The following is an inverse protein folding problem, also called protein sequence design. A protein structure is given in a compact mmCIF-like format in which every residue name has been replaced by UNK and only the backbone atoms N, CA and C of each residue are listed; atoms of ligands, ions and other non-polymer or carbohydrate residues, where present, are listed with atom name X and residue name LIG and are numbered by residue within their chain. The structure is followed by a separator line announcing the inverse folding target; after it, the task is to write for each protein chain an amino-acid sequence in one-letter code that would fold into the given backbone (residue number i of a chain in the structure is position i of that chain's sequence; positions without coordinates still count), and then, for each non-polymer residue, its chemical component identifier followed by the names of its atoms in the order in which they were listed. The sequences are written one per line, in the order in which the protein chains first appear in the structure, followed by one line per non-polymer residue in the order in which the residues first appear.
data_IF_816222677946
#
_entry.id   IF_816222677946
#
_cell.length_a   1.000
_cell.length_b   1.000
_cell.length_c   1.000
_cell.angle_alpha   90.00
_cell.angle_beta   90.00
_cell.angle_gamma   90.00
#
_symmetry.space_group_name_H-M   'P 1'
#
loop_
_entity.id
_entity.type
_entity.pdbx_description
1 polymer ?
#
# COMPACT_ATOMS: atom_id res chain seq x y z
N UNK A 1 5.38 -12.05 9.76
CA UNK A 1 5.40 -11.93 7.84
C UNK A 1 4.89 -11.02 7.49
N UNK A 2 6.05 -9.95 6.64
CA UNK A 2 5.37 -8.66 5.93
C UNK A 2 4.11 -8.39 5.31
N UNK A 3 3.38 -7.72 5.77
CA UNK A 3 2.02 -7.15 4.93
C UNK A 3 2.21 -6.20 3.59
N UNK A 4 1.65 -6.78 2.35
CA UNK A 4 2.00 -5.70 1.54
C UNK A 4 0.98 -4.14 2.30
N UNK A 5 1.38 -2.93 1.67
CA UNK A 5 0.84 -1.56 1.98
C UNK A 5 -0.19 -1.35 1.97
N UNK A 6 -0.83 -1.78 0.67
CA UNK A 6 -2.52 -1.34 0.08
C UNK A 6 -2.94 -2.91 -0.15
N UNK A 7 -3.87 -3.05 -0.08
CA UNK A 7 -4.88 -4.23 -0.28
C UNK A 7 -5.36 -3.95 -1.98
N UNK A 8 -5.02 -5.23 -2.66
CA UNK A 8 -4.99 -5.05 -4.50
C UNK A 8 -5.41 -5.70 -4.71
N UNK A 9 -6.16 -5.99 -6.15
CA UNK A 9 -7.16 -7.05 -6.42
C UNK A 9 -6.07 -7.96 -7.14
N UNK A 10 -6.07 -9.15 -7.33
CA UNK A 10 -5.33 -9.98 -7.60
C UNK A 10 -3.73 -9.85 -6.61
N UNK A 11 -3.70 -9.68 -5.94
CA UNK A 11 -2.67 -9.84 -5.16
C UNK A 11 -2.26 -10.99 -3.92
N UNK A 12 -0.44 -11.26 -5.07
CA UNK A 12 -0.35 -12.46 -4.72
C UNK A 12 0.03 -13.24 -3.30
N UNK A 13 -0.69 -12.69 -2.03
CA UNK A 13 -0.36 -13.17 -0.95
C UNK A 13 -0.64 -14.47 -0.19
N UNK A 14 -1.60 -14.85 -0.63
CA UNK A 14 -1.71 -16.02 -0.28
C UNK A 14 -1.47 -17.26 -1.39
N UNK A 15 -0.63 -17.00 -2.41
CA UNK A 15 0.48 -17.63 -3.31
C UNK A 15 1.95 -17.01 -2.94
N UNK A 16 2.35 -16.75 -2.41
CA UNK A 16 3.22 -16.20 -1.80
C UNK A 16 4.25 -17.62 -1.42
N UNK A 17 3.82 -18.08 -0.74
CA UNK A 17 4.80 -19.50 0.09
C UNK A 17 4.34 -20.62 -0.47
N UNK A 18 3.77 -20.69 -1.87
CA UNK A 18 3.89 -21.79 -2.46
C UNK A 18 4.69 -21.03 -3.70
N UNK A 19 4.81 -20.00 -4.75
CA UNK A 19 5.66 -19.30 -5.27
C UNK A 19 7.20 -18.88 -4.98
N UNK A 20 7.29 -18.28 -3.80
CA UNK A 20 8.64 -18.18 -3.54
C UNK A 20 9.51 -19.15 -3.35
N UNK A 21 9.30 -20.46 -3.05
CA UNK A 21 10.00 -21.62 -2.98
C UNK A 21 10.62 -21.72 -4.35
N UNK A 22 9.89 -21.43 -5.61
CA UNK A 22 10.21 -21.96 -6.42
C UNK A 22 10.93 -20.73 -7.55
N UNK A 23 11.32 -19.96 -6.48
CA UNK A 23 12.39 -19.14 -8.04
C UNK A 23 13.73 -19.74 -7.81
N UNK A 24 14.08 -19.51 -8.71
CA UNK A 24 15.85 -19.82 -9.18
C UNK A 24 16.70 -19.19 -8.26
N UNK A 25 17.89 -19.75 -7.78
CA UNK A 25 18.83 -18.72 -7.43
C UNK A 25 19.21 -17.34 -8.29
N UNK A 26 18.96 -15.67 -8.00
CA UNK A 26 18.89 -14.70 -8.82
C UNK A 26 19.34 -13.88 -8.34
N UNK A 27 20.21 -13.08 -9.22
CA UNK A 27 20.97 -11.66 -8.94
C UNK A 27 19.76 -10.67 -8.92
N UNK A 28 18.84 -11.05 -9.90
CA UNK A 28 17.98 -9.67 -10.08
C UNK A 28 16.79 -10.18 -10.25
N UNK A 29 16.21 -9.15 -9.60
CA UNK A 29 14.71 -9.69 -9.68
C UNK A 29 13.24 -8.56 -10.23
N UNK A 30 12.42 -9.01 -11.30
CA UNK A 30 11.57 -8.06 -12.14
C UNK A 30 10.36 -8.23 -12.00
N UNK A 31 9.77 -7.39 -10.82
CA UNK A 31 8.02 -7.58 -11.23
C UNK A 31 7.97 -6.62 -12.03
N UNK A 32 7.11 -7.15 -13.43
CA UNK A 32 6.56 -5.94 -14.09
C UNK A 32 5.10 -5.33 -13.88
N UNK A 33 4.61 -6.14 -13.00
CA UNK A 33 2.94 -6.20 -12.67
C UNK A 33 3.05 -6.27 -10.78
N UNK A 34 3.86 -5.23 -10.70
CA UNK A 34 3.55 -5.29 -8.94
C UNK A 34 2.35 -5.27 -8.76
N UNK A 35 1.36 -4.39 -8.58
CA UNK A 35 0.21 -4.20 -7.59
C UNK A 35 0.41 -3.89 -6.77
N UNK A 36 -0.39 -4.89 -5.32
CA UNK A 36 0.27 -4.88 -4.11
C UNK A 36 1.87 -4.89 -3.63
N UNK A 37 2.43 -5.35 -4.61
CA UNK A 37 4.00 -5.77 -4.14
C UNK A 37 3.88 -6.40 -3.41
N UNK A 38 3.05 -7.69 -3.61
CA UNK A 38 3.03 -8.56 -2.41
C UNK A 38 4.27 -9.70 -2.37
N UNK A 39 5.03 -10.46 -3.16
CA UNK A 39 6.07 -11.04 -3.66
C UNK A 39 7.78 -10.35 -3.16
N UNK A 40 7.23 -9.38 -4.02
CA UNK A 40 8.41 -8.42 -3.54
C UNK A 40 8.82 -7.84 -2.14
N UNK A 41 7.56 -8.04 -0.96
CA UNK A 41 8.08 -7.24 -0.10
C UNK A 41 7.67 -8.85 1.19
N UNK A 42 7.42 -10.05 0.55
CA UNK A 42 7.31 -11.24 1.28
C UNK A 42 8.16 -12.47 1.15
N UNK A 43 9.57 -12.05 -0.07
CA UNK A 43 10.61 -12.43 -0.01
C UNK A 43 11.64 -12.95 1.13
N UNK A 44 12.13 -14.00 1.49
CA UNK A 44 12.76 -13.65 2.60
C UNK A 44 14.44 -12.97 2.19
N UNK A 45 14.79 -13.20 1.31
CA UNK A 45 16.09 -12.63 1.00
C UNK A 45 16.05 -11.31 -0.31
N UNK A 46 16.58 -10.40 -0.64
CA UNK A 46 16.43 -9.52 -1.45
C UNK A 46 17.48 -10.09 -2.47
N UNK A 47 17.32 -9.92 -3.73
CA UNK A 47 18.01 -9.79 -4.84
C UNK A 47 18.99 -8.55 -4.98
N UNK A 48 20.36 -8.99 -5.39
CA UNK A 48 21.36 -7.46 -5.07
C UNK A 48 20.69 -6.45 -6.26
N UNK A 49 19.75 -6.67 -7.80
CA UNK A 49 18.85 -5.93 -8.21
C UNK A 49 17.65 -5.80 -8.01
N UNK A 50 16.69 -5.01 -7.39
CA UNK A 50 15.06 -5.01 -8.08
C UNK A 50 14.81 -3.92 -8.63
N UNK A 51 13.56 -4.71 -9.44
CA UNK A 51 12.90 -3.13 -10.08
C UNK A 51 11.67 -3.78 -10.19
N UNK A 52 10.53 -2.83 -9.78
CA UNK A 52 9.91 -2.93 -9.19
C UNK A 52 8.35 -2.23 -10.64
N UNK A 53 7.83 -2.64 -11.06
CA UNK A 53 7.30 -1.64 -11.98
C UNK A 53 5.32 -2.05 -12.54
N UNK A 54 4.87 -0.99 -12.44
CA UNK A 54 3.72 -1.15 -12.47
C UNK A 54 2.89 -0.06 -13.48
N UNK A 55 1.80 -0.10 -14.26
CA UNK A 55 1.05 1.02 -14.92
C UNK A 55 0.41 2.39 -13.68
N UNK A 56 -0.08 1.60 -13.24
CA UNK A 56 -0.63 2.74 -12.23
C UNK A 56 0.53 3.89 -11.23
N UNK A 57 0.29 4.75 -12.13
CA UNK A 57 1.21 6.09 -11.72
C UNK A 57 1.01 6.40 -9.71
N UNK A 58 -0.34 6.29 -9.64
CA UNK A 58 -0.64 6.76 -8.15
C UNK A 58 0.04 5.57 -7.72
N UNK A 59 0.27 4.09 -7.70
CA UNK A 59 1.00 2.83 -7.13
C UNK A 59 2.11 3.04 -7.11
N UNK A 60 2.95 3.42 -8.41
CA UNK A 60 4.65 3.57 -8.40
C UNK A 60 5.19 4.77 -7.63
N UNK A 61 3.85 6.14 -7.34
CA UNK A 61 4.37 7.25 -6.86
C UNK A 61 4.00 6.95 -5.50
N UNK A 62 3.04 5.96 -4.97
CA UNK A 62 2.93 5.69 -3.67
C UNK A 62 4.48 4.73 -3.18
N UNK A 63 4.84 4.04 -3.59
CA UNK A 63 6.36 3.10 -3.15
C UNK A 63 7.56 3.96 -3.71
N UNK A 64 7.20 5.28 -3.94
CA UNK A 64 8.61 5.94 -4.47
C UNK A 64 8.25 7.05 -3.30
N UNK A 65 7.30 7.32 -2.71
CA UNK A 65 6.76 8.14 -1.50
C UNK A 65 7.07 7.45 0.05
N UNK A 66 6.39 6.47 -0.38
CA UNK A 66 6.62 5.68 1.10
C UNK A 66 8.41 5.38 1.16
N UNK A 67 9.28 5.19 0.08
CA UNK A 67 10.68 4.71 0.27
C UNK A 67 11.15 6.24 0.96
N UNK A 68 11.19 7.42 0.43
CA UNK A 68 11.68 8.61 0.43
C UNK A 68 11.42 9.69 1.69
N UNK A 69 9.80 9.44 2.08
CA UNK A 69 9.10 10.83 2.59
C UNK A 69 8.23 9.98 3.34
N UNK A 70 8.18 8.51 4.19
CA UNK A 70 7.50 7.77 4.84
C UNK A 70 7.11 8.66 6.15
N UNK A 71 7.82 9.52 6.79
CA UNK A 71 7.17 10.53 8.02
C UNK A 71 6.48 11.26 7.34
N UNK A 72 6.53 12.06 6.66
CA UNK A 72 5.24 12.92 5.87
C UNK A 72 4.08 12.29 5.33
N UNK A 73 4.23 11.57 4.73
CA UNK A 73 3.46 10.48 4.38
C UNK A 73 1.79 10.16 5.77
N UNK A 74 2.97 9.42 6.35
CA UNK A 74 2.27 8.88 7.65
C UNK A 74 1.88 10.22 8.64
N UNK A 75 2.07 11.31 8.59
CA UNK A 75 1.73 12.63 8.75
C UNK A 75 0.38 12.83 8.46
N UNK A 76 -0.09 12.77 7.37
CA UNK A 76 -1.15 13.00 6.54
C UNK A 76 -2.62 12.52 7.57
N UNK A 77 -2.33 11.54 8.52
CA UNK A 77 -3.44 10.41 8.77
C UNK A 77 -3.01 9.98 10.39
N UNK A 78 -1.98 11.54 10.91
CA UNK A 78 -1.86 11.28 12.65
C UNK A 78 -2.81 11.98 13.19
N UNK A 79 -4.25 12.57 12.36
CA UNK A 79 -5.31 13.12 12.93
C UNK A 79 -6.23 13.29 12.26
N UNK A 80 -6.37 12.67 10.87
CA UNK A 80 -6.98 11.97 10.15
C UNK A 80 -8.58 11.16 10.47
N UNK A 81 -9.47 12.04 10.43
CA UNK A 81 -10.90 11.92 10.84
C UNK A 81 -11.80 11.22 10.00
N UNK A 82 -12.39 10.66 9.81
CA UNK A 82 -13.21 9.17 8.97
C UNK A 82 -14.41 9.61 8.84
N UNK A 83 -14.72 10.13 7.97
CA UNK A 83 -16.64 10.43 7.45
C UNK A 83 -16.83 9.89 6.37
N UNK A 84 -18.05 9.40 6.21
CA UNK A 84 -18.12 8.97 4.40
C UNK A 84 -18.72 10.53 3.45
N UNK A 85 -18.70 11.68 4.13
CA UNK A 85 -18.50 12.82 3.49
C UNK A 85 -17.10 12.77 2.89
N UNK A 86 -16.18 12.80 4.09
CA UNK A 86 -14.69 12.90 3.53
C UNK A 86 -14.52 12.23 2.43
N UNK A 87 -14.57 10.82 2.38
CA UNK A 87 -14.70 10.04 1.33
C UNK A 87 -15.24 10.18 0.04
N UNK A 88 -16.51 10.93 -0.02
CA UNK A 88 -16.93 11.71 -1.12
C UNK A 88 -16.21 12.83 -1.46
N UNK A 89 -15.89 13.83 -0.89
CA UNK A 89 -15.12 14.84 -0.92
C UNK A 89 -13.05 14.01 -1.70
N UNK A 90 -12.72 12.90 -1.36
CA UNK A 90 -11.80 12.79 -1.64
C UNK A 90 -11.74 12.26 -3.16
N UNK A 91 -12.65 11.31 -3.28
CA UNK A 91 -13.22 11.16 -4.77
C UNK A 91 -13.05 12.52 -5.51
N UNK A 92 -13.92 12.89 -5.31
CA UNK A 92 -13.83 14.74 -6.06
C UNK A 92 -12.58 15.77 -6.32
N UNK A 93 -11.51 14.73 -5.07
CA UNK A 93 -10.49 16.07 -5.54
C UNK A 93 -9.79 15.62 -6.34
N UNK A 94 -9.23 16.60 -7.80
CA UNK A 94 -8.82 16.51 -8.65
C UNK A 94 -7.34 16.07 -8.33
N UNK A 95 -6.47 14.96 -8.62
CA UNK A 95 -4.99 14.42 -7.99
C UNK A 95 -3.99 15.46 -8.37
N UNK A 96 -4.90 15.96 -10.14
CA UNK A 96 -3.29 16.52 -10.30
C UNK A 96 -2.79 18.35 -10.01
N UNK A 97 -4.25 18.39 -8.73
CA UNK A 97 -3.75 19.46 -8.24
C UNK A 97 -2.92 19.20 -6.94
N UNK A 98 -2.84 18.25 -6.43
CA UNK A 98 -2.21 17.59 -5.22
C UNK A 98 -0.52 17.82 -5.00
N UNK A 99 -0.20 17.92 -4.22
CA UNK A 99 1.44 17.08 -4.38
C UNK A 99 1.26 16.28 -4.16
N UNK A 100 2.77 15.10 -4.19
CA UNK A 100 2.88 13.58 -4.89
C UNK A 100 2.19 13.09 -3.25
N UNK A 101 2.74 13.38 -2.17
CA UNK A 101 2.57 13.22 -1.14
C UNK A 101 0.97 13.48 -0.67
N UNK A 102 -0.05 14.25 -1.09
CA UNK A 102 -1.28 14.07 -0.82
C UNK A 102 -2.08 13.42 -1.49
N UNK A 103 -1.40 13.54 -3.03
CA UNK A 103 -2.30 12.36 -4.05
C UNK A 103 -2.01 11.12 -3.64
N UNK A 104 -1.35 10.74 -3.61
CA UNK A 104 -0.61 8.93 -2.58
C UNK A 104 -1.46 8.71 -1.31
N UNK A 105 -1.50 10.28 -0.09
CA UNK A 105 -2.27 9.99 0.49
C UNK A 105 -3.79 9.85 0.61
N UNK A 106 -4.37 10.67 -0.31
CA UNK A 106 -5.36 10.28 -0.82
C UNK A 106 -5.93 9.32 -1.62
N UNK A 107 -4.80 8.11 -3.11
CA UNK A 107 -5.13 7.28 -3.30
C UNK A 107 -5.25 5.80 -2.47
N UNK A 108 -4.23 5.98 -1.34
CA UNK A 108 -4.25 5.11 -0.08
C UNK A 108 -5.27 5.25 1.00
N UNK A 109 -5.93 6.42 1.32
CA UNK A 109 -7.46 6.66 1.79
C UNK A 109 -8.57 5.90 1.04
N UNK A 110 -8.48 6.28 -0.02
CA UNK A 110 -9.58 5.65 -1.07
C UNK A 110 -9.74 3.93 -1.10
N UNK A 111 -7.90 3.18 -1.55
CA UNK A 111 -8.12 2.22 -1.69
C UNK A 111 -8.34 1.17 -0.21
N UNK A 112 -7.77 2.05 0.63
CA UNK A 112 -8.16 0.98 2.13
C UNK A 112 -9.85 0.85 2.34
N UNK A 113 -10.69 1.93 1.94
CA UNK A 113 -12.21 1.94 2.29
C UNK A 113 -12.73 0.97 0.98
N UNK A 114 -12.26 1.13 0.04
CA UNK A 114 -12.68 0.34 -1.77
C UNK A 114 -12.59 -1.08 -1.20
N UNK A 115 -11.52 -1.68 -1.04
CA UNK A 115 -11.04 -2.91 -0.15
C UNK A 115 -11.81 -3.74 0.54
N UNK A 116 -12.50 -2.88 1.38
CA UNK A 116 -13.29 -3.61 2.22
C UNK A 116 -14.51 -3.75 1.92
N UNK A 117 -14.99 -4.96 1.13
CA UNK A 117 -16.19 -5.59 1.14
C UNK A 117 -16.92 -6.18 2.41
N UNK A 118 -17.70 -5.31 2.10
CA UNK A 118 -19.29 -5.89 2.93
C UNK A 118 -19.71 -6.99 2.74
N UNK A 119 -19.52 -7.99 3.83
CA UNK A 119 -20.52 -9.23 3.92
C UNK A 119 -21.40 -9.17 3.07
N UNK A 120 -22.40 -7.96 3.38
CA UNK A 120 -23.75 -8.00 2.93
C UNK A 120 -23.69 -6.64 2.09
N UNK A 121 -24.40 -6.83 0.98
CA UNK A 121 -24.66 -5.76 0.01
C UNK A 121 -25.27 -4.53 -0.22
N UNK A 122 -25.14 -3.94 1.33
CA UNK A 122 -25.74 -3.10 1.65
C UNK A 122 -24.20 -1.92 1.91
N UNK A 123 -25.16 -0.52 1.61
CA UNK A 123 -24.16 0.68 1.52
C UNK A 123 -23.20 0.56 3.04
N UNK A 124 -22.06 1.67 3.05
CA UNK A 124 -21.23 1.56 4.02
C UNK A 124 -22.04 2.42 5.07
N UNK A 125 -22.60 1.62 6.21
CA UNK A 125 -23.49 2.44 7.27
C UNK A 125 -22.46 2.49 8.17
N UNK A 126 -22.62 3.91 9.00
CA UNK A 126 -21.98 4.58 9.89
C UNK A 126 -21.73 3.56 10.93
N UNK A 127 -21.08 2.46 11.47
CA UNK A 127 -20.61 1.88 12.36
C UNK A 127 -19.26 2.53 13.49
N UNK A 128 -20.27 3.88 14.08
CA UNK A 128 -18.96 4.07 15.06
C UNK A 128 -18.07 2.67 15.92
N UNK A 129 -16.79 2.71 15.30
CA UNK A 129 -15.91 2.62 16.19
C UNK A 129 -14.91 3.49 15.41
N UNK A 130 -14.43 4.68 16.09
CA UNK A 130 -13.33 5.16 15.43
C UNK A 130 -12.54 4.59 14.61
N UNK A 131 -12.04 4.85 13.69
CA UNK A 131 -10.80 4.22 12.82
C UNK A 131 -9.71 4.51 13.28
N UNK A 132 -8.78 4.20 14.42
CA UNK A 132 -7.92 4.08 14.65
C UNK A 132 -7.22 4.61 13.42
N UNK A 133 -6.18 5.72 13.99
CA UNK A 133 -5.01 5.89 12.63
C UNK A 133 -4.16 4.53 12.86
N UNK A 134 -4.07 4.06 10.92
CA UNK A 134 -3.71 2.73 10.63
C UNK A 134 -2.08 2.69 11.87
N UNK A 135 -2.36 1.70 12.57
CA UNK A 135 -1.26 1.27 13.59
C UNK A 135 0.01 1.25 13.39
N UNK A 136 0.33 2.08 12.87
CA UNK A 136 2.22 2.03 12.18
C UNK A 136 2.91 0.84 13.15
N UNK A 137 2.60 0.77 14.67
CA UNK A 137 3.04 -0.15 15.53
C UNK A 137 3.01 -1.13 15.27
N UNK A 138 2.61 -1.70 14.01
CA UNK A 138 2.73 -3.29 14.23
C UNK A 138 3.55 -3.69 12.63
N UNK A 139 4.08 -3.23 12.26
CA UNK A 139 5.38 -3.47 11.40
C UNK A 139 6.47 -3.66 11.47
N UNK A 140 6.63 -5.26 11.10
CA UNK A 140 7.99 -5.72 11.81
C UNK A 140 9.24 -4.35 11.34
N UNK A 141 10.45 -3.90 11.88
CA UNK A 141 11.32 -3.35 11.38
C UNK A 141 11.27 -4.00 10.09
N UNK A 142 11.78 -5.23 9.77
CA UNK A 142 12.33 -5.91 8.96
C UNK A 142 11.34 -5.41 7.56
N UNK A 143 10.25 -4.94 7.19
CA UNK A 143 9.32 -4.18 6.17
C UNK A 143 9.99 -3.36 5.68
N UNK A 144 10.98 -2.63 6.66
CA UNK A 144 11.11 -1.63 5.98
C UNK A 144 12.00 -0.92 5.56
N UNK A 145 13.52 -2.19 5.91
CA UNK A 145 14.61 -1.58 5.99
C UNK A 145 14.89 -1.70 4.19
N UNK A 146 13.82 -2.61 3.65
CA UNK A 146 14.13 -2.90 1.82
C UNK A 146 13.66 -1.42 1.29
N UNK A 147 12.54 -0.88 1.87
CA UNK A 147 12.27 0.47 1.52
C UNK A 147 12.93 2.11 1.68
N UNK A 148 13.95 1.89 2.64
CA UNK A 148 14.42 2.88 2.84
C UNK A 148 16.40 2.43 2.93
N UNK A 149 16.90 1.52 2.51
CA UNK A 149 18.03 1.24 2.10
C UNK A 149 18.24 1.01 0.76
N UNK A 150 18.26 2.23 0.53
CA UNK A 150 19.07 3.03 -0.46
C UNK A 150 18.80 4.71 -0.68
#
# INVERSE_FOLDING_TARGET
MSTPIIPWMGGKRRLADRLIPLFPPHERYVEVFAGGAALYLMRPQAAPVEVLNDINGDLVTLYRVVQNHLEEFVRQFKWALSFRQVFEWQKMTRPETLTDIQRVARFFYLQQRIGKKNKSGAAPTSTTKGAAPPQVSGYPPFLFSRLTEY
#
